data_IF_440503360998
#
_entry.id   IF_440503360998
#
_cell.length_a   1.000
_cell.length_b   1.000
_cell.length_c   1.000
_cell.angle_alpha   90.00
_cell.angle_beta   90.00
_cell.angle_gamma   90.00
#
_symmetry.space_group_name_H-M   'P 1'
#
loop_
_entity.id
_entity.type
_entity.pdbx_description
1 polymer ?
#
# COMPACT_ATOMS: atom_id res chain seq x y z
N UNK A 1 -37.03 51.49 58.49
CA UNK A 1 -37.18 51.42 57.19
C UNK A 1 -35.73 50.78 56.34
N UNK A 2 -34.93 51.14 56.79
CA UNK A 2 -33.29 50.84 55.91
C UNK A 2 -32.68 49.85 56.63
N UNK A 3 -32.99 49.11 57.59
CA UNK A 3 -32.57 47.85 58.42
C UNK A 3 -33.46 46.53 58.03
N UNK A 4 -34.78 46.49 57.41
CA UNK A 4 -35.58 45.92 57.19
C UNK A 4 -35.30 45.69 55.67
N UNK A 5 -34.62 47.00 54.74
CA UNK A 5 -34.37 46.82 52.94
C UNK A 5 -32.94 45.86 53.45
N UNK A 6 -32.00 46.18 54.15
CA UNK A 6 -30.65 45.29 54.15
C UNK A 6 -30.85 44.04 54.64
N UNK A 7 -31.57 43.19 55.51
CA UNK A 7 -32.24 42.12 55.85
C UNK A 7 -32.68 41.36 54.83
N UNK A 8 -33.74 42.24 53.80
CA UNK A 8 -34.12 41.23 52.38
C UNK A 8 -32.85 41.19 51.87
N UNK A 9 -31.95 42.20 51.84
CA UNK A 9 -31.05 42.28 50.55
C UNK A 9 -30.32 40.89 51.00
N UNK A 10 -29.79 40.80 51.82
CA UNK A 10 -28.65 39.98 52.41
C UNK A 10 -29.78 38.23 52.83
N UNK A 11 -30.96 38.56 52.65
CA UNK A 11 -31.33 36.88 52.36
C UNK A 11 -31.24 36.28 50.80
N UNK A 12 -31.43 36.87 50.24
CA UNK A 12 -31.76 37.15 48.86
C UNK A 12 -30.16 36.82 48.30
N UNK A 13 -29.46 37.28 48.79
CA UNK A 13 -27.86 37.13 48.58
C UNK A 13 -27.85 36.02 49.04
N UNK A 14 -27.62 35.44 50.36
CA UNK A 14 -27.58 33.86 50.69
C UNK A 14 -28.29 32.64 50.12
N UNK A 15 -29.48 33.54 49.63
CA UNK A 15 -30.76 32.21 48.88
C UNK A 15 -29.90 32.14 47.11
N UNK A 16 -29.08 33.43 46.45
CA UNK A 16 -28.26 33.17 45.62
C UNK A 16 -26.99 32.10 45.58
N UNK A 17 -26.16 32.42 46.32
CA UNK A 17 -25.53 31.46 46.87
C UNK A 17 -25.72 29.63 47.17
N UNK A 18 -26.51 29.83 47.92
CA UNK A 18 -27.10 28.24 47.72
C UNK A 18 -27.41 27.67 46.60
N UNK A 19 -28.11 28.26 45.57
CA UNK A 19 -28.62 27.99 44.29
C UNK A 19 -27.56 27.56 43.69
N UNK A 20 -26.09 27.77 44.07
CA UNK A 20 -24.61 27.86 42.94
C UNK A 20 -24.13 26.24 43.44
N UNK A 21 -24.58 26.27 45.02
CA UNK A 21 -23.83 24.99 45.31
C UNK A 21 -24.29 23.76 44.82
N UNK A 22 -25.52 23.91 44.32
CA UNK A 22 -26.64 22.82 44.21
C UNK A 22 -26.13 21.92 42.67
N UNK A 23 -25.81 22.60 42.00
CA UNK A 23 -25.04 22.07 40.82
C UNK A 23 -23.63 21.35 41.15
N UNK A 24 -22.76 22.10 41.77
CA UNK A 24 -21.61 21.01 42.52
C UNK A 24 -22.06 19.85 42.80
N UNK A 25 -23.02 19.67 43.89
CA UNK A 25 -23.13 18.61 44.31
C UNK A 25 -24.04 17.77 43.38
N UNK A 26 -24.30 18.20 42.91
CA UNK A 26 -25.65 17.03 41.92
C UNK A 26 -24.41 16.20 40.62
N UNK A 27 -23.32 17.40 40.04
CA UNK A 27 -21.72 16.87 39.70
C UNK A 27 -21.13 15.71 40.82
N UNK A 28 -20.88 16.02 42.01
CA UNK A 28 -20.88 15.35 43.03
C UNK A 28 -21.29 14.07 43.25
N UNK A 29 -22.34 14.16 43.25
CA UNK A 29 -23.36 13.12 43.14
C UNK A 29 -23.90 12.06 42.13
N UNK A 30 -23.21 12.53 41.25
CA UNK A 30 -23.13 11.48 39.66
C UNK A 30 -24.30 11.77 39.12
N UNK A 31 -25.43 12.00 39.54
CA UNK A 31 -26.66 12.11 38.67
C UNK A 31 -26.17 12.91 37.73
N UNK A 32 -25.43 14.12 37.03
CA UNK A 32 -25.06 14.02 35.95
C UNK A 32 -23.71 12.84 35.13
N UNK A 33 -24.73 12.82 33.72
CA UNK A 33 -24.13 11.74 32.66
C UNK A 33 -23.26 12.46 32.38
N UNK A 34 -21.98 11.65 32.16
CA UNK A 34 -20.77 11.94 31.57
C UNK A 34 -20.86 10.82 30.82
N UNK A 35 -21.13 10.55 29.46
CA UNK A 35 -21.13 9.79 28.48
C UNK A 35 -19.65 9.17 28.27
N UNK A 36 -19.50 8.16 28.28
CA UNK A 36 -17.82 7.51 27.80
C UNK A 36 -17.79 7.66 26.54
N UNK A 37 -16.49 8.32 26.25
CA UNK A 37 -15.83 8.46 25.33
C UNK A 37 -15.99 7.01 23.89
N UNK A 38 -16.55 7.22 23.10
CA UNK A 38 -17.12 6.77 22.09
C UNK A 38 -15.56 5.79 21.30
N UNK A 39 -14.77 6.76 21.36
CA UNK A 39 -13.59 6.01 20.66
C UNK A 39 -12.22 5.29 21.50
N UNK A 40 -13.22 5.48 22.83
CA UNK A 40 -12.24 4.73 23.85
C UNK A 40 -12.41 3.38 24.33
N UNK A 41 -13.86 3.45 23.73
CA UNK A 41 -14.48 2.07 23.85
C UNK A 41 -14.33 0.56 23.37
N UNK A 42 -13.21 0.03 24.26
CA UNK A 42 -12.04 -1.02 23.57
C UNK A 42 -12.91 -2.32 24.01
N UNK A 43 -13.78 -3.12 23.67
CA UNK A 43 -14.52 -4.52 23.41
C UNK A 43 -13.51 -5.62 24.28
N UNK A 44 -13.67 -5.75 25.09
CA UNK A 44 -12.94 -7.07 25.97
C UNK A 44 -13.50 -7.98 25.24
N UNK A 45 -12.54 -9.25 25.48
CA UNK A 45 -12.82 -10.62 25.14
C UNK A 45 -13.85 -11.05 26.27
N UNK A 46 -15.11 -11.72 25.52
CA UNK A 46 -16.16 -12.79 26.79
C UNK A 46 -15.27 -13.43 27.11
N UNK A 47 -15.60 -13.44 28.77
CA UNK A 47 -15.29 -13.98 30.36
C UNK A 47 -16.26 -15.37 30.21
N UNK A 48 -15.09 -16.93 29.43
CA UNK A 48 -15.87 -18.28 29.14
C UNK A 48 -14.90 -18.76 29.90
N UNK A 49 -15.54 -19.37 30.96
CA UNK A 49 -14.83 -20.64 31.66
C UNK A 49 -14.88 -21.62 31.09
N UNK A 50 -13.56 -22.25 30.95
CA UNK A 50 -12.43 -23.18 30.59
C UNK A 50 -13.49 -24.66 31.06
N UNK A 51 -13.78 -25.96 30.70
CA UNK A 51 -14.06 -26.58 31.18
C UNK A 51 -13.09 -27.26 32.50
N UNK A 52 -11.40 -27.06 32.21
CA UNK A 52 -10.52 -27.71 32.19
C UNK A 52 -10.04 -26.20 33.57
N UNK A 53 -10.23 -26.58 34.61
CA UNK A 53 -9.20 -25.21 35.62
C UNK A 53 -7.78 -25.90 36.48
N UNK A 54 -7.69 -26.64 35.44
CA UNK A 54 -6.17 -26.71 35.85
C UNK A 54 -5.27 -25.73 35.16
N UNK A 55 -5.52 -24.29 34.92
CA UNK A 55 -4.24 -23.54 34.03
C UNK A 55 -3.51 -22.94 35.72
N UNK A 56 -2.30 -22.66 35.56
CA UNK A 56 -1.72 -22.01 36.36
C UNK A 56 -2.22 -20.39 36.47
N UNK A 57 -3.01 -20.60 37.72
CA UNK A 57 -3.69 -18.84 38.53
C UNK A 57 -2.79 -17.82 37.77
N UNK A 58 -3.52 -16.76 37.10
CA UNK A 58 -2.47 -15.71 36.72
C UNK A 58 -1.46 -15.14 37.45
N UNK A 59 -0.16 -14.52 37.48
CA UNK A 59 0.20 -13.53 38.24
C UNK A 59 -0.70 -12.53 38.77
N UNK A 60 -0.29 -12.02 39.74
CA UNK A 60 -1.09 -10.60 39.89
C UNK A 60 -0.48 -9.31 39.26
N UNK A 61 -0.96 -8.70 38.49
CA UNK A 61 -0.44 -6.94 37.69
C UNK A 61 0.39 -7.91 36.44
N UNK A 62 0.60 -9.11 36.27
CA UNK A 62 0.40 -9.64 34.36
C UNK A 62 -0.31 -9.16 33.48
N UNK A 63 -0.35 -8.64 32.78
CA UNK A 63 -1.01 -8.39 31.13
C UNK A 63 -1.77 -9.80 31.06
N UNK A 64 -3.22 -9.65 31.05
CA UNK A 64 -4.27 -10.57 30.14
C UNK A 64 -3.82 -11.44 29.11
N UNK A 65 -3.48 -12.45 28.81
CA UNK A 65 -3.12 -13.18 28.03
C UNK A 65 -4.51 -13.61 26.39
N UNK A 66 -5.65 -13.31 27.46
CA UNK A 66 -6.81 -13.35 27.00
C UNK A 66 -7.19 -11.97 25.48
N UNK A 67 -6.41 -10.65 25.74
CA UNK A 67 -6.85 -9.60 25.30
C UNK A 67 -5.32 -9.39 24.46
N UNK A 68 -5.97 -9.81 22.90
CA UNK A 68 -5.01 -9.19 21.85
C UNK A 68 -4.97 -7.40 21.93
N UNK A 69 -3.91 -6.90 21.64
CA UNK A 69 -4.07 -5.72 21.62
C UNK A 69 -4.36 -5.01 20.39
N UNK A 70 -5.28 -3.75 20.44
CA UNK A 70 -5.99 -2.92 19.47
C UNK A 70 -4.99 -2.94 18.48
N UNK A 71 -3.82 -2.59 18.54
CA UNK A 71 -2.74 -2.04 18.02
C UNK A 71 -2.87 -3.37 16.89
N UNK A 72 -2.52 -4.43 17.42
CA UNK A 72 -1.99 -5.52 16.91
C UNK A 72 -3.42 -6.23 16.14
N UNK A 73 -4.29 -6.22 16.49
CA UNK A 73 -5.72 -6.68 15.73
C UNK A 73 -5.49 -5.78 14.77
N UNK A 74 -5.62 -4.50 14.75
CA UNK A 74 -5.70 -3.46 13.29
C UNK A 74 -4.44 -3.92 12.74
N UNK A 75 -3.17 -4.05 13.27
CA UNK A 75 -2.00 -4.62 11.75
C UNK A 75 -2.98 -5.59 11.64
N UNK A 76 -2.65 -7.11 12.10
CA UNK A 76 -3.36 -8.06 10.94
C UNK A 76 -4.83 -7.62 10.29
N UNK A 77 -5.64 -7.14 10.82
CA UNK A 77 -6.52 -6.56 9.41
C UNK A 77 -5.74 -6.09 8.52
N UNK A 78 -5.26 -4.83 8.66
CA UNK A 78 -4.88 -4.64 7.74
C UNK A 78 -3.90 -4.86 6.41
N UNK A 79 -2.72 -5.75 7.59
CA UNK A 79 -1.77 -6.58 6.52
C UNK A 79 -1.98 -7.98 5.86
N UNK A 80 -3.00 -8.16 6.98
CA UNK A 80 -4.21 -9.70 6.16
C UNK A 80 -3.08 -10.72 5.87
N UNK A 81 -1.26 -10.77 5.77
CA UNK A 81 -0.77 -11.98 5.32
C UNK A 81 -0.45 -12.70 6.70
N UNK A 82 -0.75 -13.64 6.80
CA UNK A 82 -0.70 -14.70 7.84
C UNK A 82 0.98 -15.00 7.22
N UNK A 83 1.28 -14.95 8.37
CA UNK A 83 2.82 -15.62 7.88
C UNK A 83 2.85 -16.94 7.17
N UNK A 84 2.18 -17.87 7.58
CA UNK A 84 1.97 -19.00 7.92
C UNK A 84 1.55 -19.46 6.07
N UNK A 85 0.43 -18.67 5.22
CA UNK A 85 0.23 -18.55 4.40
C UNK A 85 1.25 -18.13 3.11
N UNK A 86 1.80 -16.65 3.86
CA UNK A 86 2.96 -16.32 2.86
C UNK A 86 4.11 -16.97 2.74
N UNK A 87 4.32 -18.13 4.30
CA UNK A 87 5.36 -19.30 3.96
C UNK A 87 5.36 -20.12 3.35
N UNK A 88 3.95 -20.98 2.91
CA UNK A 88 3.24 -21.68 1.75
C UNK A 88 3.72 -21.00 0.35
N UNK A 89 3.56 -19.64 0.26
CA UNK A 89 4.00 -19.20 -1.33
C UNK A 89 5.34 -19.21 -1.78
N UNK A 90 6.39 -19.18 -0.81
CA UNK A 90 7.59 -18.97 -1.18
C UNK A 90 8.14 -20.12 -1.54
N UNK A 91 8.39 -20.37 -3.15
CA UNK A 91 9.36 -20.88 -3.68
C UNK A 91 10.67 -20.86 -3.26
N UNK A 92 11.15 -22.08 -3.37
CA UNK A 92 12.68 -22.33 -3.36
C UNK A 92 12.89 -23.68 -2.37
N UNK A 93 14.30 -23.97 -2.08
CA UNK A 93 14.70 -24.79 -1.51
C UNK A 93 15.08 -24.80 0.16
N UNK A 94 13.74 -24.15 0.56
CA UNK A 94 13.98 -23.79 1.98
C UNK A 94 13.08 -24.93 2.99
N UNK A 95 13.95 -24.76 4.12
CA UNK A 95 13.25 -25.63 4.92
C UNK A 95 12.14 -24.93 5.71
N UNK A 96 11.35 -25.58 6.32
CA UNK A 96 10.03 -24.91 6.70
C UNK A 96 10.06 -23.81 7.80
N UNK A 97 11.19 -23.67 8.98
CA UNK A 97 11.69 -22.82 9.25
C UNK A 97 12.36 -21.45 9.14
N UNK A 98 12.34 -21.73 7.75
CA UNK A 98 13.70 -20.56 6.93
C UNK A 98 12.43 -19.99 6.19
N UNK A 99 11.82 -20.40 5.75
CA UNK A 99 10.37 -20.30 4.97
C UNK A 99 9.15 -19.49 5.90
N UNK A 100 8.98 -19.28 7.13
CA UNK A 100 8.63 -18.65 8.74
C UNK A 100 9.47 -17.91 8.47
N UNK A 101 10.83 -17.39 8.73
CA UNK A 101 11.63 -16.25 8.91
C UNK A 101 11.05 -15.02 8.24
N UNK A 102 11.55 -15.67 6.66
CA UNK A 102 11.20 -14.80 5.37
C UNK A 102 9.59 -14.43 4.97
N UNK A 103 8.83 -15.16 5.43
CA UNK A 103 7.45 -14.87 5.61
C UNK A 103 7.07 -12.93 6.68
N UNK A 104 8.10 -12.96 7.95
CA UNK A 104 7.65 -12.60 8.61
C UNK A 104 8.69 -11.59 8.45
N UNK A 105 9.86 -11.43 7.53
CA UNK A 105 10.90 -10.10 7.17
C UNK A 105 10.31 -9.92 5.83
N UNK A 106 9.16 -10.27 5.53
CA UNK A 106 8.43 -9.47 4.01
C UNK A 106 9.35 -9.80 2.88
N UNK A 107 10.45 -10.73 3.30
CA UNK A 107 10.52 -11.48 1.52
C UNK A 107 9.75 -11.89 0.93
N UNK A 108 8.44 -12.55 1.02
CA UNK A 108 7.83 -12.96 0.25
C UNK A 108 7.22 -12.04 -1.27
N UNK A 109 7.38 -10.74 -0.84
CA UNK A 109 7.03 -10.11 -2.18
C UNK A 109 8.39 -9.51 -3.12
N UNK A 110 9.10 -9.78 -2.38
CA UNK A 110 10.78 -9.92 -3.34
C UNK A 110 10.18 -10.89 -4.97
N UNK A 111 10.17 -10.46 -6.38
CA UNK A 111 10.61 -11.26 -7.04
C UNK A 111 11.30 -11.92 -7.74
N UNK A 112 11.18 -13.30 -7.88
CA UNK A 112 12.79 -13.76 -8.26
C UNK A 112 13.42 -13.57 -9.69
N UNK A 113 12.50 -12.62 -10.17
CA UNK A 113 12.98 -11.93 -11.75
C UNK A 113 13.94 -10.76 -11.46
N UNK A 114 13.84 -10.05 -10.04
CA UNK A 114 14.41 -8.96 -10.26
C UNK A 114 15.73 -8.66 -11.04
N UNK A 115 16.64 -10.16 -11.34
CA UNK A 115 17.88 -10.16 -11.89
C UNK A 115 17.96 -10.18 -13.24
N UNK A 116 16.19 -10.67 -13.81
CA UNK A 116 16.45 -10.28 -15.06
C UNK A 116 15.68 -8.60 -15.84
N UNK A 117 14.95 -8.98 -14.98
CA UNK A 117 14.92 -7.25 -15.56
C UNK A 117 16.11 -6.09 -15.27
N UNK A 118 16.92 -6.28 -14.31
CA UNK A 118 17.61 -5.47 -14.04
C UNK A 118 19.02 -5.91 -15.19
N UNK A 119 19.05 -6.57 -15.55
CA UNK A 119 19.63 -7.23 -17.10
C UNK A 119 18.95 -6.58 -18.02
N UNK A 120 17.93 -6.55 -17.99
CA UNK A 120 17.29 -5.96 -19.02
C UNK A 120 17.24 -4.96 -19.47
N UNK A 121 16.99 -3.96 -18.53
CA UNK A 121 16.80 -2.44 -18.22
C UNK A 121 18.57 -2.05 -18.92
N UNK A 122 19.63 -2.67 -17.70
CA UNK A 122 20.84 -2.64 -17.75
C UNK A 122 20.98 -2.56 -19.48
N UNK A 123 20.75 -3.73 -20.11
CA UNK A 123 20.86 -3.76 -21.50
C UNK A 123 19.77 -2.83 -22.51
N UNK A 124 19.49 -2.72 -21.90
CA UNK A 124 18.40 -1.21 -22.80
C UNK A 124 19.39 0.26 -22.45
N UNK A 125 19.93 0.16 -21.56
CA UNK A 125 20.81 1.67 -21.20
C UNK A 125 22.09 1.45 -22.28
N UNK A 126 22.72 0.08 -22.23
CA UNK A 126 23.89 0.09 -23.32
C UNK A 126 23.15 0.15 -24.71
N UNK A 127 22.21 -0.29 -24.99
CA UNK A 127 21.66 -0.25 -26.54
C UNK A 127 21.34 1.31 -26.64
N UNK A 128 21.54 2.12 -25.68
CA UNK A 128 21.03 3.75 -25.71
C UNK A 128 22.38 4.46 -26.52
N UNK A 129 21.82 5.36 -27.51
CA UNK A 129 22.74 5.66 -28.09
C UNK A 129 23.71 6.65 -27.49
N UNK A 130 24.96 6.66 -27.43
CA UNK A 130 26.08 7.64 -26.59
C UNK A 130 26.14 9.17 -27.56
N UNK A 131 25.67 8.99 -28.63
CA UNK A 131 26.49 9.98 -29.94
C UNK A 131 26.53 11.70 -29.02
N UNK A 132 24.76 11.85 -28.17
CA UNK A 132 25.22 12.99 -27.24
C UNK A 132 26.22 12.96 -26.68
N UNK A 133 26.19 12.02 -25.33
CA UNK A 133 27.40 12.03 -24.59
C UNK A 133 28.83 12.31 -24.55
N UNK A 134 29.14 11.52 -25.73
CA UNK A 134 30.30 11.59 -26.34
C UNK A 134 30.77 12.79 -27.39
N UNK A 135 29.56 13.54 -27.61
CA UNK A 135 29.74 14.78 -28.73
C UNK A 135 29.82 16.45 -26.89
N UNK A 136 29.46 15.79 -25.81
CA UNK A 136 29.78 16.50 -24.73
C UNK A 136 30.75 16.19 -24.13
N UNK A 137 31.41 15.05 -24.22
CA UNK A 137 32.98 14.95 -23.20
C UNK A 137 34.08 15.26 -23.78
N UNK A 138 34.21 14.56 -25.52
CA UNK A 138 34.92 14.56 -25.96
C UNK A 138 34.88 15.65 -27.36
N UNK A 139 34.11 16.33 -27.56
CA UNK A 139 33.84 16.84 -28.72
C UNK A 139 34.07 16.68 -30.05
N UNK A 140 33.66 15.15 -30.40
CA UNK A 140 33.94 14.43 -31.53
C UNK A 140 32.55 14.41 -32.12
N UNK A 141 32.90 14.97 -33.13
CA UNK A 141 31.63 15.27 -34.28
C UNK A 141 32.03 13.54 -35.38
N UNK A 142 31.99 12.22 -34.35
CA UNK A 142 32.10 11.12 -35.07
C UNK A 142 30.81 11.19 -36.39
N UNK A 143 31.04 11.29 -37.11
CA UNK A 143 30.09 11.28 -38.27
C UNK A 143 29.20 10.50 -38.42
N UNK A 144 28.27 11.01 -37.68
CA UNK A 144 26.90 10.34 -37.67
C UNK A 144 26.52 9.18 -38.76
N UNK A 145 26.39 8.25 -38.74
CA UNK A 145 25.98 7.09 -39.93
C UNK A 145 24.51 7.33 -40.00
N UNK A 146 23.80 8.48 -39.66
CA UNK A 146 22.77 9.14 -40.23
C UNK A 146 23.10 9.88 -41.16
N UNK A 147 23.33 9.54 -42.59
CA UNK A 147 22.89 9.74 -43.77
C UNK A 147 21.47 10.64 -43.69
N UNK A 148 21.06 11.97 -43.94
CA UNK A 148 19.76 12.57 -44.15
C UNK A 148 19.12 11.51 -44.37
N UNK A 149 17.82 10.91 -43.03
CA UNK A 149 16.87 10.06 -43.79
C UNK A 149 16.60 10.74 -44.94
N UNK A 150 16.00 10.04 -46.00
CA UNK A 150 14.91 10.72 -47.09
C UNK A 150 13.59 10.13 -46.48
N UNK A 151 12.68 11.49 -45.96
CA UNK A 151 11.59 11.57 -45.48
C UNK A 151 10.21 10.46 -46.16
N UNK A 152 10.37 10.57 -47.53
CA UNK A 152 9.67 9.87 -48.95
C UNK A 152 10.11 8.53 -48.49
N UNK A 153 11.43 8.31 -48.88
CA UNK A 153 11.73 6.91 -48.63
C UNK A 153 11.75 6.13 -47.42
N UNK A 154 11.74 6.96 -46.18
CA UNK A 154 11.24 6.01 -45.06
C UNK A 154 9.43 6.15 -44.73
N UNK A 155 8.93 7.19 -45.28
CA UNK A 155 7.51 6.70 -45.46
C UNK A 155 6.77 5.18 -46.23
N UNK A 156 7.31 5.52 -47.44
CA UNK A 156 7.62 4.46 -47.76
C UNK A 156 7.56 2.77 -47.47
N UNK A 157 8.50 3.16 -46.60
CA UNK A 157 9.14 1.55 -46.16
C UNK A 157 8.22 1.40 -44.73
N UNK A 158 7.53 2.16 -43.94
CA UNK A 158 6.90 2.17 -43.34
C UNK A 158 5.57 1.93 -43.52
N UNK A 159 4.88 1.91 -44.83
CA UNK A 159 3.84 1.62 -45.08
C UNK A 159 3.86 0.20 -45.88
N UNK A 160 4.96 -0.11 -46.40
CA UNK A 160 4.99 -1.39 -46.87
C UNK A 160 5.76 -2.84 -45.86
N UNK A 161 6.33 -1.89 -43.91
CA UNK A 161 6.40 -3.09 -43.34
C UNK A 161 4.91 -3.14 -42.41
N UNK A 162 4.25 -2.25 -42.33
CA UNK A 162 2.68 -2.17 -41.48
C UNK A 162 1.61 -3.06 -42.72
N UNK A 163 1.89 -3.07 -44.43
CA UNK A 163 1.39 -4.01 -45.36
C UNK A 163 1.76 -5.58 -44.62
N UNK A 164 3.29 -5.37 -44.11
CA UNK A 164 3.83 -6.99 -44.36
C UNK A 164 3.64 -7.31 -42.69
N UNK A 165 2.89 -6.43 -42.18
CA UNK A 165 2.63 -7.38 -40.25
C UNK A 165 3.78 -6.85 -39.40
N UNK A 166 5.46 -6.38 -39.83
CA UNK A 166 6.17 -6.65 -39.20
C UNK A 166 6.39 -5.26 -39.08
N UNK A 167 6.65 -5.18 -36.94
CA UNK A 167 6.95 -4.11 -36.03
C UNK A 167 7.61 -2.99 -36.30
N UNK A 168 7.19 -1.96 -36.48
CA UNK A 168 8.59 -0.89 -36.52
C UNK A 168 9.66 -0.83 -35.67
N UNK A 169 10.73 -1.56 -35.58
CA UNK A 169 11.71 -1.08 -34.55
C UNK A 169 12.94 -2.13 -34.36
N UNK A 170 12.69 -3.46 -35.07
CA UNK A 170 12.73 -4.61 -34.70
C UNK A 170 14.44 -4.69 -35.75
N UNK A 171 15.59 -4.60 -35.61
CA UNK A 171 17.01 -5.06 -36.09
C UNK A 171 16.61 -6.62 -36.53
N UNK A 172 17.85 -6.33 -38.16
CA UNK A 172 17.18 -7.43 -38.96
C UNK A 172 17.68 -8.85 -38.02
N UNK A 173 18.07 -9.02 -36.53
CA UNK A 173 18.80 -10.37 -35.78
C UNK A 173 17.18 -10.92 -34.99
N UNK A 174 16.63 -10.14 -34.94
CA UNK A 174 15.61 -10.08 -33.96
C UNK A 174 14.09 -11.15 -34.72
N UNK A 175 14.32 -10.95 -36.39
CA UNK A 175 13.78 -11.78 -37.58
C UNK A 175 13.84 -13.23 -37.51
N UNK A 176 15.57 -13.96 -37.06
CA UNK A 176 15.21 -15.36 -37.31
C UNK A 176 14.92 -15.86 -35.97
N UNK A 177 14.69 -15.45 -35.53
CA UNK A 177 14.03 -16.12 -33.90
C UNK A 177 12.44 -15.89 -33.70
N UNK A 178 11.75 -15.37 -34.11
CA UNK A 178 10.69 -15.10 -34.06
C UNK A 178 9.67 -16.20 -35.49
N UNK A 179 10.71 -16.54 -36.29
CA UNK A 179 9.79 -17.42 -37.56
C UNK A 179 9.60 -18.90 -37.06
N UNK A 180 10.22 -18.85 -35.90
CA UNK A 180 10.08 -20.57 -34.95
C UNK A 180 8.78 -20.78 -33.96
N UNK A 181 7.88 -19.66 -34.06
CA UNK A 181 6.77 -19.15 -33.38
C UNK A 181 5.52 -19.11 -34.02
N UNK A 182 5.13 -20.81 -34.91
CA UNK A 182 3.67 -20.75 -35.62
C UNK A 182 2.80 -20.06 -34.29
N UNK A 183 2.00 -18.86 -34.25
CA UNK A 183 1.11 -18.22 -33.48
C UNK A 183 -0.28 -18.46 -34.86
N UNK A 184 -1.23 -19.41 -34.43
CA UNK A 184 -2.59 -19.07 -35.18
C UNK A 184 -3.24 -17.98 -35.18
N UNK A 185 -3.09 -17.11 -36.67
CA UNK A 185 -3.94 -16.11 -36.38
C UNK A 185 -5.86 -16.72 -36.43
N UNK A 186 -6.19 -16.05 -35.19
CA UNK A 186 -7.94 -16.03 -35.31
C UNK A 186 -7.95 -14.76 -35.77
N UNK A 187 -8.89 -14.74 -36.34
CA UNK A 187 -9.54 -13.74 -37.11
C UNK A 187 -10.80 -13.22 -35.71
N UNK A 188 -10.22 -11.63 -35.82
CA UNK A 188 -11.12 -10.64 -35.59
C UNK A 188 -10.75 -9.46 -35.87
N UNK A 189 -11.31 -9.01 -36.88
CA UNK A 189 -11.71 -7.22 -37.20
C UNK A 189 -11.72 -6.34 -35.85
N UNK A 190 -11.10 -6.18 -34.75
CA UNK A 190 -11.49 -5.08 -34.24
C UNK A 190 -10.79 -3.55 -34.63
N UNK A 191 -10.84 -3.03 -35.38
CA UNK A 191 -10.89 -1.01 -35.50
C UNK A 191 -10.60 -0.57 -34.39
N UNK A 192 -10.01 -1.04 -33.27
CA UNK A 192 -10.07 -0.06 -32.98
C UNK A 192 -8.70 0.59 -31.83
N UNK A 193 -8.37 1.33 -32.85
CA UNK A 193 -6.88 2.02 -32.13
C UNK A 193 -6.85 2.86 -31.47
N UNK A 194 -5.78 3.11 -30.63
CA UNK A 194 -5.83 3.60 -29.07
C UNK A 194 -6.79 4.80 -28.68
N UNK A 195 -6.75 5.50 -29.99
CA UNK A 195 -8.12 7.03 -29.73
C UNK A 195 -8.83 6.36 -29.37
N UNK A 196 -9.25 5.43 -29.59
CA UNK A 196 -11.09 5.26 -28.56
C UNK A 196 -11.23 4.58 -27.25
N UNK A 197 -10.07 4.99 -26.26
CA UNK A 197 -9.92 5.06 -24.53
C UNK A 197 -9.70 6.34 -24.45
N UNK A 198 -9.96 7.29 -25.30
CA UNK A 198 -9.71 9.25 -24.50
C UNK A 198 -11.19 9.51 -24.76
N UNK A 199 -12.26 9.51 -25.27
CA UNK A 199 -13.25 9.73 -25.19
C UNK A 199 -14.90 9.12 -24.52
#
# INVERSE_FOLDING_TARGET
MKRARFLQLAVLAGASLALIGCDSIREAAGVTKQPPDEFAVVTKAPLIIPPDYNLRPPKPGAPPLNQVSPTQTARSALFNTDPASVAASIQGNYSPGERMLLATAGAAESSNAIRQLIAADNAKLQAADPSFTDRLLFGDEKKDSSAPIDADAEAKRIVQSKEAGSVPGGTEAERKANDSATIQKGESDDDGGWFSNIF
#
